data_IF_763879905929
#
_entry.id   IF_763879905929
#
_cell.length_a   1.000
_cell.length_b   1.000
_cell.length_c   1.000
_cell.angle_alpha   90.00
_cell.angle_beta   90.00
_cell.angle_gamma   90.00
#
_symmetry.space_group_name_H-M   'P 1'
#
loop_
_entity.id
_entity.type
_entity.pdbx_description
1 polymer ?
#
# COMPACT_ATOMS: atom_id res chain seq x y z
N UNK A 1 -2.53 9.15 17.35
CA UNK A 1 -3.71 8.61 17.13
C UNK A 1 -3.55 7.07 17.74
N UNK A 2 -4.55 6.79 18.39
CA UNK A 2 -4.92 5.18 18.89
C UNK A 2 -3.94 3.81 18.63
N UNK A 3 -3.76 3.03 19.14
CA UNK A 3 -3.27 1.99 18.53
C UNK A 3 -4.72 1.30 17.12
N UNK A 4 -6.02 1.10 17.54
CA UNK A 4 -6.82 0.94 17.15
C UNK A 4 -7.27 1.26 16.02
N UNK A 5 -6.93 3.17 15.94
CA UNK A 5 -6.96 4.00 14.97
C UNK A 5 -5.80 3.65 13.67
N UNK A 6 -4.66 2.87 14.31
CA UNK A 6 -3.51 2.72 13.61
C UNK A 6 -3.79 0.98 12.65
N UNK A 7 -4.51 0.31 13.50
CA UNK A 7 -5.02 -0.59 12.89
C UNK A 7 -6.28 -0.86 11.87
N UNK A 8 -6.89 0.11 11.85
CA UNK A 8 -8.02 0.53 10.63
C UNK A 8 -7.37 1.23 10.14
N UNK A 9 -6.22 1.80 9.90
CA UNK A 9 -5.18 2.32 8.76
C UNK A 9 -4.47 1.54 7.90
N UNK A 10 -3.89 0.47 8.72
CA UNK A 10 -3.14 -0.71 8.56
C UNK A 10 -4.61 -1.74 7.63
N UNK A 11 -5.57 -2.21 8.34
CA UNK A 11 -6.40 -2.90 7.43
C UNK A 11 -6.97 -1.92 6.31
N UNK A 12 -6.91 -0.52 6.30
CA UNK A 12 -7.74 -0.11 5.26
C UNK A 12 -7.11 -0.29 4.21
N UNK A 13 -5.60 0.20 4.09
CA UNK A 13 -4.33 -0.20 3.25
C UNK A 13 -4.15 -1.67 2.65
N UNK A 14 -4.94 -2.29 3.47
CA UNK A 14 -5.03 -4.42 3.16
C UNK A 14 -5.80 -4.08 2.22
N UNK A 15 -6.99 -3.38 2.56
CA UNK A 15 -8.47 -3.82 1.88
C UNK A 15 -8.65 -2.86 0.59
N UNK A 16 -7.60 -1.70 0.56
CA UNK A 16 -7.75 -1.09 -0.67
C UNK A 16 -6.92 -1.72 -1.79
N UNK A 17 -5.59 -2.41 -1.29
CA UNK A 17 -4.72 -3.48 -2.13
C UNK A 17 -5.44 -4.17 -2.64
N UNK A 18 -6.61 -5.12 -1.93
CA UNK A 18 -7.32 -6.12 -2.39
C UNK A 18 -8.28 -6.19 -3.57
N UNK A 19 -8.66 -5.17 -2.92
CA UNK A 19 -10.11 -4.36 -4.15
C UNK A 19 -9.52 -4.20 -5.42
N UNK A 20 -7.97 -3.31 -5.39
CA UNK A 20 -7.29 -3.24 -6.75
C UNK A 20 -7.10 -4.71 -7.51
N UNK A 21 -6.42 -5.21 -6.57
CA UNK A 21 -6.48 -6.71 -6.90
C UNK A 21 -7.75 -7.31 -7.81
N UNK A 22 -9.32 -7.44 -7.42
CA UNK A 22 -9.72 -7.71 -7.47
C UNK A 22 -10.22 -7.21 -9.42
N UNK A 23 -10.66 -6.11 -8.98
CA UNK A 23 -10.46 -4.93 -10.53
C UNK A 23 -9.74 -4.95 -11.50
N UNK A 24 -8.18 -5.44 -11.73
CA UNK A 24 -7.50 -5.68 -12.35
C UNK A 24 -7.49 -7.41 -13.14
N UNK A 25 -7.69 -8.18 -11.55
CA UNK A 25 -8.15 -9.61 -12.62
C UNK A 25 -9.52 -9.22 -13.26
N UNK A 26 -10.93 -9.19 -13.06
CA UNK A 26 -12.10 -8.71 -13.28
C UNK A 26 -11.98 -7.96 -14.35
N UNK A 27 -11.44 -6.57 -14.55
CA UNK A 27 -11.69 -5.87 -15.78
C UNK A 27 -10.48 -5.20 -16.29
N UNK A 28 -9.55 -5.58 -15.84
CA UNK A 28 -7.81 -5.25 -16.63
C UNK A 28 -7.30 -3.54 -16.19
N UNK A 29 -8.93 -3.70 -15.33
CA UNK A 29 -8.24 -1.84 -15.04
C UNK A 29 -8.22 -1.88 -13.75
N UNK A 30 -7.83 -0.70 -13.18
CA UNK A 30 -7.76 0.10 -11.50
C UNK A 30 -7.26 1.46 -11.48
N UNK A 31 -7.66 1.88 -10.13
CA UNK A 31 -7.23 3.31 -9.93
C UNK A 31 -5.55 3.73 -9.43
N UNK A 32 -5.27 3.64 -10.75
CA UNK A 32 -3.53 3.98 -10.40
C UNK A 32 -3.53 5.34 -9.61
N UNK A 33 -4.01 6.27 -9.37
CA UNK A 33 -4.10 7.04 -7.99
C UNK A 33 -4.17 6.49 -6.82
N UNK A 34 -5.25 5.22 -6.65
CA UNK A 34 -5.60 4.34 -5.54
C UNK A 34 -4.25 3.57 -5.07
N UNK A 35 -3.42 3.20 -6.06
CA UNK A 35 -2.26 2.21 -5.92
C UNK A 35 -1.08 2.70 -4.99
N UNK A 36 -1.15 4.59 -5.37
CA UNK A 36 -0.08 5.01 -4.77
C UNK A 36 -0.10 5.17 -3.42
N UNK A 37 -0.71 5.52 -2.59
CA UNK A 37 -0.52 5.38 -1.05
C UNK A 37 0.02 3.73 -0.62
N UNK A 38 -0.43 2.76 -1.45
CA UNK A 38 0.02 1.59 -1.02
C UNK A 38 1.39 0.98 -1.57
N UNK A 39 1.91 1.61 -3.23
CA UNK A 39 3.56 1.61 -3.19
C UNK A 39 4.32 2.21 -2.25
N UNK A 40 3.90 3.63 -1.91
CA UNK A 40 4.54 4.26 -1.30
C UNK A 40 4.96 3.95 0.42
N UNK A 41 3.95 3.17 1.01
CA UNK A 41 3.69 2.37 1.87
C UNK A 41 4.76 1.46 2.18
N UNK A 42 5.14 0.80 0.86
CA UNK A 42 6.21 -0.72 0.62
C UNK A 42 7.65 0.09 0.47
N UNK A 43 7.74 1.41 0.29
CA UNK A 43 8.85 1.83 -0.11
C UNK A 43 9.19 3.10 1.17
N UNK A 44 8.15 3.16 1.63
CA UNK A 44 8.86 3.80 2.89
C UNK A 44 8.95 3.23 4.31
N UNK A 45 10.37 2.89 4.13
CA UNK A 45 11.28 2.09 5.45
C UNK A 45 11.34 2.66 6.45
N UNK A 46 10.88 1.57 7.61
CA UNK A 46 10.91 2.03 8.75
C UNK A 46 9.95 3.24 9.05
N UNK A 47 8.43 3.36 8.76
CA UNK A 47 7.57 4.55 9.09
C UNK A 47 7.29 4.63 11.10
N UNK A 48 7.39 6.11 11.00
CA UNK A 48 6.94 6.63 12.57
C UNK A 48 5.72 5.80 13.20
N UNK A 49 4.80 5.63 12.23
CA UNK A 49 3.16 4.79 12.16
C UNK A 49 3.03 4.90 10.23
N UNK A 50 1.70 4.24 11.04
CA UNK A 50 0.91 3.37 9.77
C UNK A 50 0.45 4.47 8.80
N UNK A 51 -0.22 5.35 9.62
CA UNK A 51 -0.51 6.73 8.91
C UNK A 51 0.48 7.11 8.11
N UNK A 52 1.33 7.72 8.48
CA UNK A 52 2.80 8.50 7.85
C UNK A 52 3.48 7.12 6.72
N UNK A 53 2.89 6.02 7.06
CA UNK A 53 3.83 4.95 5.32
C UNK A 53 2.64 5.21 4.34
N UNK A 54 1.20 5.84 4.28
CA UNK A 54 0.33 5.56 3.55
C UNK A 54 0.73 6.95 3.03
N UNK A 55 0.93 7.93 3.11
CA UNK A 55 0.93 9.53 2.60
C UNK A 55 0.67 10.29 3.75
N UNK A 56 0.57 10.22 5.08
CA UNK A 56 -0.15 11.20 6.21
C UNK A 56 -1.27 11.41 6.62
N UNK A 57 -1.98 10.97 5.22
CA UNK A 57 -3.50 11.57 4.48
C UNK A 57 -4.40 10.57 4.66
N UNK A 58 -5.36 10.18 5.45
CA UNK A 58 -6.28 8.94 5.93
C UNK A 58 -7.17 9.25 4.44
N UNK A 59 -7.54 10.25 4.06
CA UNK A 59 -8.45 10.47 2.71
C UNK A 59 -8.22 9.59 1.88
N UNK A 60 -6.58 9.38 1.79
CA UNK A 60 -5.61 8.54 0.33
C UNK A 60 -6.03 7.07 0.87
N UNK A 61 -6.54 6.28 1.74
CA UNK A 61 -7.23 5.09 2.09
C UNK A 61 -8.61 5.28 1.82
N UNK A 62 -9.37 6.06 1.48
CA UNK A 62 -10.64 6.15 1.57
C UNK A 62 -11.66 5.00 0.93
N UNK A 63 -10.90 4.08 -0.70
CA UNK A 63 -11.73 2.88 -0.97
C UNK A 63 -11.36 1.69 -0.22
N UNK A 64 -10.08 1.66 1.16
CA UNK A 64 -10.23 0.74 1.83
C UNK A 64 -10.54 0.92 2.58
N UNK A 65 -10.94 1.81 3.58
CA UNK A 65 -12.03 2.23 4.74
C UNK A 65 -13.70 2.01 4.54
N UNK A 66 -14.03 2.50 2.98
CA UNK A 66 -15.49 2.31 2.57
C UNK A 66 -15.90 0.70 2.55
N UNK A 67 -14.43 -0.18 1.51
CA UNK A 67 -14.80 -1.45 1.55
C UNK A 67 -14.59 -2.38 2.94
N UNK A 68 -13.82 -2.01 3.49
CA UNK A 68 -13.49 -2.42 5.35
C UNK A 68 -15.43 -2.07 5.67
N UNK A 69 -16.08 -1.18 5.81
CA UNK A 69 -17.11 -0.88 5.86
C UNK A 69 -18.05 -1.26 5.59
N UNK A 70 -18.07 -1.37 4.61
CA UNK A 70 -18.98 -2.34 3.75
C UNK A 70 -18.88 -3.88 3.81
N UNK A 71 -17.73 -4.44 4.33
CA UNK A 71 -17.29 -5.61 4.57
C UNK A 71 -17.71 -5.98 6.12
N UNK A 72 -17.61 -5.26 6.73
CA UNK A 72 -18.67 -5.12 8.30
C UNK A 72 -19.85 -5.79 8.50
N UNK A 73 -20.44 -4.47 7.58
CA UNK A 73 -21.75 -4.28 7.59
C UNK A 73 -22.91 -5.10 7.02
N UNK A 74 -22.07 -5.72 5.69
CA UNK A 74 -23.03 -6.36 4.55
C UNK A 74 -22.33 -6.97 3.58
N UNK A 75 -22.60 -8.49 3.28
CA UNK A 75 -21.99 -9.01 2.15
C UNK A 75 -21.02 -8.54 1.08
N UNK A 76 -20.15 -8.84 1.49
CA UNK A 76 -19.16 -7.83 0.17
C UNK A 76 -18.65 -9.36 -0.32
N UNK A 77 -18.32 -9.22 -1.72
CA UNK A 77 -18.20 -10.66 -2.73
C UNK A 77 -17.17 -11.58 -1.93
N UNK A 78 -17.54 -12.30 -1.99
CA UNK A 78 -16.80 -14.06 -1.28
C UNK A 78 -15.76 -13.91 -1.53
N UNK A 79 -14.62 -13.18 -2.79
CA UNK A 79 -13.49 -13.46 -3.07
C UNK A 79 -12.37 -11.85 -2.12
N UNK A 80 -13.17 -10.88 -2.39
CA UNK A 80 -12.38 -10.26 -1.20
C UNK A 80 -12.65 -10.78 0.17
N UNK A 81 -13.49 -11.20 0.94
CA UNK A 81 -13.52 -11.72 1.82
C UNK A 81 -12.67 -12.62 2.33
N UNK A 82 -12.33 -13.71 1.38
CA UNK A 82 -11.61 -14.77 1.30
C UNK A 82 -9.87 -14.33 1.48
N UNK A 83 -9.84 -12.96 0.67
CA UNK A 83 -8.23 -13.07 0.33
C UNK A 83 -7.90 -11.92 1.37
N UNK A 84 -9.02 -11.07 1.91
CA UNK A 84 -8.93 -9.81 3.52
C UNK A 84 -8.20 -11.49 4.47
N UNK A 85 -8.80 -12.48 4.58
CA UNK A 85 -8.82 -13.02 5.87
C UNK A 85 -7.43 -14.53 5.23
N UNK A 86 -7.02 -14.58 4.08
CA UNK A 86 -5.74 -15.38 3.44
C UNK A 86 -4.60 -14.45 3.57
N UNK A 87 -4.97 -12.95 3.23
CA UNK A 87 -3.70 -11.78 3.75
C UNK A 87 -3.22 -12.02 5.24
N UNK A 88 -4.61 -11.83 5.98
CA UNK A 88 -3.97 -11.65 7.27
C UNK A 88 -2.99 -13.20 8.12
N UNK A 89 -3.58 -14.27 7.17
CA UNK A 89 -3.06 -15.73 7.76
C UNK A 89 -1.77 -15.99 6.92
N UNK A 90 -1.05 -15.65 6.06
CA UNK A 90 0.26 -15.44 4.98
C UNK A 90 0.51 -14.25 6.17
N UNK A 91 0.47 -13.05 6.27
CA UNK A 91 1.55 -12.44 7.15
C UNK A 91 1.86 -12.71 8.16
N UNK A 92 0.68 -13.63 8.91
CA UNK A 92 1.32 -13.80 10.28
C UNK A 92 2.14 -15.57 10.40
N UNK A 93 2.32 -16.14 9.21
CA UNK A 93 2.97 -17.48 9.27
C UNK A 93 4.33 -16.34 8.49
N UNK A 94 4.61 -15.52 7.62
CA UNK A 94 5.69 -15.09 7.09
C UNK A 94 6.32 -14.12 8.62
N UNK A 95 5.64 -13.46 9.68
CA UNK A 95 6.62 -13.01 10.72
C UNK A 95 6.96 -14.39 11.43
N UNK A 96 6.47 -15.01 11.43
CA UNK A 96 6.62 -16.87 12.33
C UNK A 96 8.44 -17.33 11.43
N UNK A 97 8.65 -16.82 10.46
CA UNK A 97 9.46 -17.82 9.73
C UNK A 97 10.71 -16.59 9.95
N UNK A 98 12.06 -16.76 10.45
CA UNK A 98 12.67 -15.71 10.42
C UNK A 98 13.61 -15.64 9.62
N UNK A 99 13.68 -16.35 8.59
CA UNK A 99 14.26 -16.77 7.48
C UNK A 99 13.32 -15.59 6.26
N UNK A 100 11.98 -15.81 6.01
CA UNK A 100 11.12 -15.14 5.58
C UNK A 100 10.97 -13.83 5.83
N UNK A 101 10.86 -13.32 6.50
CA UNK A 101 10.96 -12.15 7.95
C UNK A 101 12.16 -11.55 7.38
N UNK A 102 13.85 -11.73 7.38
CA UNK A 102 14.83 -11.17 7.16
C UNK A 102 14.69 -10.69 5.38
N UNK A 103 14.13 -11.93 4.35
CA UNK A 103 14.14 -11.08 2.93
C UNK A 103 13.26 -10.44 3.09
N UNK A 104 12.03 -10.18 3.45
CA UNK A 104 11.30 -9.50 3.08
C UNK A 104 11.66 -8.12 3.70
N UNK A 105 12.40 -8.04 5.02
CA UNK A 105 12.81 -6.55 5.17
C UNK A 105 13.90 -6.40 4.23
N UNK A 106 14.68 -6.87 4.33
CA UNK A 106 15.86 -6.50 3.03
C UNK A 106 15.47 -6.44 1.80
N UNK A 107 14.45 -6.87 1.26
CA UNK A 107 14.18 -6.62 0.42
C UNK A 107 13.65 -5.07 -0.21
N UNK A 108 12.05 -4.96 0.86
CA UNK A 108 11.85 -3.75 1.66
C UNK A 108 12.74 -2.59 1.60
N UNK A 109 13.60 -3.05 1.97
CA UNK A 109 14.91 -1.63 2.35
C UNK A 109 15.79 -1.69 0.98
N UNK A 110 16.11 -2.78 0.44
CA UNK A 110 16.58 -2.14 -1.01
C UNK A 110 15.67 -1.51 -2.17
N UNK A 111 14.77 -1.92 -2.03
CA UNK A 111 13.40 -1.12 -3.13
C UNK A 111 13.65 0.18 -2.26
N UNK A 112 13.36 0.84 -1.37
CA UNK A 112 13.31 1.90 -0.66
C UNK A 112 14.69 3.02 -0.48
N UNK A 113 15.81 1.86 -0.86
CA UNK A 113 17.27 2.77 -1.46
C UNK A 113 17.67 2.99 -2.82
N UNK A 114 16.84 2.17 -3.51
CA UNK A 114 16.49 1.94 -5.61
C UNK A 114 15.64 3.26 -5.50
N UNK A 115 14.51 3.42 -4.70
CA UNK A 115 13.69 4.67 -5.02
C UNK A 115 14.78 6.11 -4.66
N UNK A 116 15.45 5.89 -3.55
CA UNK A 116 15.58 7.48 -2.85
C UNK A 116 16.92 7.64 -3.72
N UNK A 117 17.60 6.84 -3.93
CA UNK A 117 18.62 6.69 -4.91
C UNK A 117 18.22 7.54 -6.41
N UNK A 118 16.96 6.71 -7.04
CA UNK A 118 16.59 7.98 -8.21
C UNK A 118 15.52 8.95 -8.07
N UNK A 119 15.84 9.69 -6.37
CA UNK A 119 14.82 10.93 -6.63
C UNK A 119 16.26 11.50 -6.68
N UNK A 120 17.28 11.17 -6.00
CA UNK A 120 18.78 12.20 -6.50
C UNK A 120 18.57 12.05 -7.96
N UNK A 121 19.27 11.20 -8.49
CA UNK A 121 19.32 11.21 -10.02
C UNK A 121 18.51 12.61 -10.85
N UNK A 122 17.32 12.30 -10.30
CA UNK A 122 16.18 13.42 -10.74
C UNK A 122 16.47 14.54 -10.28
N UNK A 123 16.13 14.87 -9.10
CA UNK A 123 17.12 16.14 -8.31
C UNK A 123 18.08 17.01 -9.58
N UNK A 124 19.44 16.15 -9.16
CA UNK A 124 20.51 16.63 -10.33
C UNK A 124 20.65 16.77 -11.50
N UNK A 125 19.06 16.48 -12.46
CA UNK A 125 18.61 16.34 -13.80
C UNK A 125 17.71 18.07 -13.74
N UNK A 126 17.38 18.22 -12.77
CA UNK A 126 16.41 19.41 -12.77
C UNK A 126 17.02 20.86 -12.58
N UNK A 127 18.10 20.64 -11.71
CA UNK A 127 19.33 21.42 -10.92
C UNK A 127 20.06 22.05 -12.72
N UNK A 128 20.45 21.17 -13.55
CA UNK A 128 21.26 21.23 -14.80
C UNK A 128 20.82 22.00 -15.64
N UNK A 129 19.03 21.93 -15.76
CA UNK A 129 18.01 22.60 -16.51
C UNK A 129 17.45 23.84 -15.76
N UNK A 130 17.86 24.45 -14.98
CA UNK A 130 17.27 25.21 -13.87
C UNK A 130 18.04 26.63 -14.06
N UNK A 131 19.21 26.70 -14.78
CA UNK A 131 20.33 27.48 -15.27
C UNK A 131 19.72 28.36 -16.42
N UNK A 132 18.83 28.19 -17.11
CA UNK A 132 18.22 29.10 -18.14
C UNK A 132 17.15 30.14 -17.96
N UNK A 133 16.35 29.90 -17.04
CA UNK A 133 15.36 30.39 -16.63
C UNK A 133 15.24 31.69 -15.88
N UNK A 134 15.26 32.90 -16.23
CA UNK A 134 14.91 34.49 -15.83
C UNK A 134 13.65 34.66 -14.84
N UNK A 135 13.98 34.96 -13.73
CA UNK A 135 13.38 36.49 -12.95
C UNK A 135 11.65 36.18 -13.49
N UNK A 136 10.71 35.95 -12.31
CA UNK A 136 9.38 36.29 -11.97
C UNK A 136 8.87 35.36 -12.31
N UNK A 137 8.36 35.01 -10.87
CA UNK A 137 7.38 34.09 -10.07
C UNK A 137 7.31 34.25 -8.55
N UNK A 138 5.93 34.70 -8.15
CA UNK A 138 5.34 35.60 -7.28
C UNK A 138 6.00 34.76 -6.07
N UNK A 139 6.19 34.99 -4.55
CA UNK A 139 6.52 34.82 -3.48
C UNK A 139 4.96 34.25 -2.66
N UNK A 140 4.32 34.40 -3.33
CA UNK A 140 3.09 34.40 -2.70
C UNK A 140 2.63 32.51 -2.97
N UNK A 141 2.84 31.85 -4.06
CA UNK A 141 2.84 30.60 -4.79
C UNK A 141 3.86 29.91 -4.13
N UNK A 142 4.80 30.31 -3.65
CA UNK A 142 6.15 29.95 -2.92
C UNK A 142 5.75 29.11 -1.45
N UNK A 143 4.86 30.00 -0.91
CA UNK A 143 4.59 29.91 1.02
C UNK A 143 3.36 28.70 0.86
N UNK A 144 2.91 28.19 -0.33
CA UNK A 144 1.96 27.54 -0.25
C UNK A 144 2.85 25.88 -0.44
N UNK A 145 3.67 25.65 -1.11
CA UNK A 145 4.64 24.57 -1.61
C UNK A 145 5.46 24.06 -0.06
N UNK A 146 5.96 25.13 0.44
CA UNK A 146 7.10 24.99 1.24
C UNK A 146 6.85 24.09 3.15
N UNK A 147 5.47 24.16 3.27
CA UNK A 147 4.82 23.82 4.70
C UNK A 147 5.01 22.47 5.10
N UNK A 148 4.54 21.66 3.82
CA UNK A 148 3.92 19.87 4.32
C UNK A 148 4.27 18.73 2.83
N UNK A 149 5.23 19.68 2.09
CA UNK A 149 5.37 18.13 1.06
C UNK A 149 6.24 17.59 1.84
N UNK A 150 6.49 16.65 2.79
CA UNK A 150 7.15 15.60 2.62
C UNK A 150 8.06 15.17 1.40
N UNK A 151 9.17 15.18 1.12
CA UNK A 151 9.97 14.99 -0.64
C UNK A 151 9.34 14.06 -0.89
N UNK A 152 9.40 12.62 -0.24
CA UNK A 152 8.88 11.22 -0.55
C UNK A 152 7.78 11.10 -0.97
N UNK A 153 7.01 12.13 -0.72
CA UNK A 153 5.44 11.77 -1.67
C UNK A 153 5.74 12.93 -2.68
N UNK A 154 6.67 14.18 -3.27
CA UNK A 154 6.45 14.51 -4.57
C UNK A 154 6.69 13.70 -5.27
N UNK A 155 8.09 12.68 -5.10
CA UNK A 155 8.34 11.68 -5.96
C UNK A 155 7.87 10.16 -5.88
N UNK A 156 6.44 10.50 -5.51
CA UNK A 156 5.61 8.62 -5.07
C UNK A 156 5.17 8.39 -6.68
N UNK A 157 5.24 9.54 -7.56
CA UNK A 157 4.57 8.65 -8.78
C UNK A 157 5.45 7.79 -9.57
N UNK A 158 6.77 8.00 -8.72
CA UNK A 158 7.73 7.49 -9.44
C UNK A 158 7.79 5.43 -9.37
N UNK A 159 7.50 5.60 -8.34
CA UNK A 159 6.98 4.03 -7.90
C UNK A 159 5.89 2.83 -8.50
N UNK A 160 5.10 3.96 -9.82
CA UNK A 160 4.24 3.55 -10.18
C UNK A 160 4.75 2.97 -11.89
N UNK A 161 6.80 3.24 -11.83
CA UNK A 161 7.12 2.85 -13.09
C UNK A 161 7.28 1.31 -12.89
N UNK A 162 7.63 0.65 -14.04
CA UNK A 162 7.38 -0.81 -14.43
C UNK A 162 8.92 -1.42 -13.81
N UNK A 163 9.89 -0.69 -13.44
CA UNK A 163 10.72 -1.37 -12.35
C UNK A 163 10.45 -1.34 -11.07
N UNK A 164 9.57 -0.36 -10.47
CA UNK A 164 9.77 -0.57 -9.37
C UNK A 164 8.37 -1.52 -8.80
N UNK A 165 7.35 -1.57 -9.60
CA UNK A 165 6.56 -2.78 -9.97
C UNK A 165 6.67 -3.58 -10.19
N UNK A 166 7.90 -4.31 -10.69
CA UNK A 166 8.52 -5.69 -11.16
C UNK A 166 9.26 -5.48 -9.70
N UNK A 167 10.33 -5.05 -8.97
CA UNK A 167 11.08 -5.29 -7.87
C UNK A 167 9.92 -5.55 -6.40
N UNK A 168 8.25 -5.66 -6.37
CA UNK A 168 7.25 -5.30 -5.62
C UNK A 168 7.06 -6.90 -5.89
N UNK A 169 6.80 -7.02 -6.97
CA UNK A 169 6.26 -7.94 -7.67
C UNK A 169 6.92 -9.46 -7.30
N UNK A 170 8.67 -9.46 -7.70
CA UNK A 170 9.71 -10.42 -6.98
C UNK A 170 9.84 -10.69 -5.64
N UNK A 171 9.34 -9.33 -5.17
CA UNK A 171 9.68 -9.61 -3.35
C UNK A 171 8.82 -10.46 -3.18
N UNK A 172 7.14 -9.79 -3.61
CA UNK A 172 6.16 -11.63 -3.65
C UNK A 172 6.38 -12.60 -3.82
N UNK A 173 6.98 -12.76 -5.11
CA UNK A 173 6.97 -14.54 -5.39
C UNK A 173 8.09 -14.56 -4.60
N UNK A 174 8.99 -14.31 -4.15
CA UNK A 174 10.02 -15.08 -3.50
C UNK A 174 10.04 -14.92 -2.02
N UNK A 175 9.02 -14.56 -1.23
CA UNK A 175 8.36 -14.83 -0.21
C UNK A 175 6.96 -15.14 0.09
N UNK A 176 6.08 -14.26 -0.12
CA UNK A 176 4.08 -14.65 0.25
C UNK A 176 4.01 -15.81 -0.79
N UNK A 177 4.59 -15.79 -1.86
CA UNK A 177 3.97 -16.85 -2.51
C UNK A 177 4.58 -18.18 -2.00
N UNK A 178 5.57 -18.62 -1.26
CA UNK A 178 5.82 -19.60 -1.07
C UNK A 178 5.13 -20.05 0.30
N UNK A 179 4.41 -19.43 0.76
CA UNK A 179 3.76 -19.62 2.25
C UNK A 179 2.46 -20.11 1.67
N UNK A 180 2.01 -21.49 2.50
CA UNK A 180 0.44 -21.67 2.59
C UNK A 180 -0.40 -21.02 3.67
N UNK A 181 -1.65 -21.23 3.22
CA UNK A 181 -2.60 -21.10 1.61
C UNK A 181 -1.75 -20.00 0.71
N UNK A 182 -2.07 -20.49 -0.83
CA UNK A 182 -1.79 -19.74 -1.41
C UNK A 182 -2.94 -18.46 -1.99
N UNK A 183 -2.97 -17.30 -2.19
CA UNK A 183 -3.62 -16.89 -2.22
C UNK A 183 -3.93 -17.15 -4.06
N UNK A 184 -5.31 -17.66 -4.66
CA UNK A 184 -5.71 -17.74 -5.57
C UNK A 184 -6.99 -16.43 -5.95
N UNK A 185 -6.05 -15.59 -7.03
CA UNK A 185 -6.75 -14.50 -7.78
C UNK A 185 -7.35 -15.33 -8.61
N UNK A 186 -8.91 -14.81 -8.43
CA UNK A 186 -9.78 -15.35 -9.51
C UNK A 186 -10.50 -14.28 -10.76
N UNK A 187 -10.69 -13.93 -11.58
CA UNK A 187 -11.17 -13.34 -12.28
C UNK A 187 -10.99 -13.94 -14.21
N UNK A 188 -11.17 -12.38 -14.87
CA UNK A 188 -11.05 -13.08 -16.55
C UNK A 188 -9.76 -13.19 -16.60
N UNK A 189 -9.37 -14.61 -17.74
CA UNK A 189 -7.86 -15.11 -18.10
C UNK A 189 -7.12 -14.45 -18.87
N UNK A 190 -7.82 -13.32 -19.59
CA UNK A 190 -6.92 -12.67 -20.70
C UNK A 190 -5.93 -11.54 -19.86
N UNK A 191 -6.80 -11.08 -18.49
CA UNK A 191 -6.31 -9.95 -18.00
C UNK A 191 -4.89 -10.74 -16.93
N UNK A 192 -5.42 -12.08 -16.27
CA UNK A 192 -4.13 -12.75 -15.89
C UNK A 192 -3.13 -13.22 -16.15
N UNK A 193 -3.18 -13.16 -17.82
CA UNK A 193 -1.74 -13.74 -18.68
C UNK A 193 -1.24 -12.63 -18.74
N UNK A 194 -1.77 -11.41 -19.08
CA UNK A 194 -0.83 -10.47 -18.95
C UNK A 194 0.37 -9.52 -17.98
N UNK A 195 1.83 -10.03 -18.37
CA UNK A 195 2.65 -9.42 -17.49
C UNK A 195 2.66 -8.59 -16.81
N UNK A 196 2.28 -7.31 -16.95
CA UNK A 196 2.20 -6.43 -16.44
C UNK A 196 0.99 -6.34 -15.59
N UNK A 197 -0.39 -6.68 -15.62
CA UNK A 197 -1.48 -7.53 -14.60
C UNK A 197 -1.03 -7.57 -13.67
N UNK A 198 -0.24 -9.28 -14.41
CA UNK A 198 0.04 -9.82 -12.85
C UNK A 198 1.22 -9.11 -12.25
N UNK A 199 2.30 -8.27 -12.38
CA UNK A 199 2.68 -7.64 -11.73
C UNK A 199 2.37 -7.24 -11.11
N UNK A 200 1.44 -5.75 -11.14
CA UNK A 200 0.69 -5.01 -10.53
C UNK A 200 0.42 -6.25 -9.29
N UNK A 201 -0.32 -6.92 -9.82
CA UNK A 201 -1.98 -8.10 -8.70
C UNK A 201 -0.71 -8.49 -7.33
N UNK A 202 0.61 -9.25 -7.73
CA UNK A 202 1.65 -9.11 -6.94
C UNK A 202 2.36 -8.53 -5.73
N UNK A 203 2.73 -6.82 -6.41
CA UNK A 203 2.92 -5.56 -6.37
C UNK A 203 2.28 -5.19 -5.24
N UNK A 204 0.43 -5.36 -5.27
CA UNK A 204 -0.23 -5.29 -4.47
C UNK A 204 -0.66 -6.30 -3.65
N UNK A 205 -0.55 -6.81 -3.94
CA UNK A 205 -0.56 -8.28 -2.87
C UNK A 205 0.48 -8.08 -1.71
N UNK A 206 1.52 -7.72 -2.12
CA UNK A 206 2.58 -7.27 -1.11
C UNK A 206 2.06 -6.56 -0.05
N UNK A 207 1.24 -4.93 -0.56
CA UNK A 207 1.20 -3.87 -0.02
C UNK A 207 0.02 -4.26 0.56
N UNK A 208 -0.67 -5.47 0.49
CA UNK A 208 -1.96 -6.19 1.25
C UNK A 208 -1.28 -6.54 2.60
N UNK A 209 -0.19 -7.16 2.33
CA UNK A 209 0.86 -7.98 3.75
C UNK A 209 1.06 -6.70 4.67
N UNK A 210 1.65 -5.60 3.90
CA UNK A 210 2.05 -4.61 4.33
C UNK A 210 1.11 -3.99 5.22
N UNK A 211 -0.21 -3.99 5.16
CA UNK A 211 -1.01 -3.41 5.94
C UNK A 211 -1.74 -4.33 6.70
N UNK A 212 -1.94 -5.87 6.76
CA UNK A 212 -1.37 -6.59 7.78
C UNK A 212 -0.42 -6.84 8.50
N UNK A 213 0.43 -6.28 8.08
CA UNK A 213 2.00 -6.34 9.31
C UNK A 213 1.53 -5.25 10.32
N UNK A 214 1.18 -3.76 9.74
CA UNK A 214 0.80 -3.01 10.71
C UNK A 214 -0.09 -3.16 11.46
N UNK A 215 -1.29 -3.70 10.92
CA UNK A 215 -2.77 -3.74 11.85
C UNK A 215 -1.90 -5.09 12.94
N UNK A 216 -1.30 -5.92 12.78
CA UNK A 216 0.11 -7.03 13.85
C UNK A 216 0.60 -5.81 14.26
N UNK A 217 1.26 -5.30 13.95
CA UNK A 217 2.52 -4.55 14.83
C UNK A 217 1.66 -3.98 15.69
N UNK A 218 0.58 -3.45 15.83
CA UNK A 218 -0.38 -2.42 16.63
C UNK A 218 -1.22 -3.32 17.89
N UNK A 219 -0.65 -4.59 17.55
CA UNK A 219 -1.43 -5.72 18.30
C UNK A 219 -2.88 -6.15 17.62
N UNK A 220 -3.10 -6.16 16.69
CA UNK A 220 -4.33 -7.06 16.08
C UNK A 220 -4.06 -8.21 15.35
N UNK A 221 -5.34 -8.50 15.90
CA UNK A 221 -5.20 -10.34 15.98
C UNK A 221 -6.23 -10.60 15.11
N UNK A 222 -6.04 -12.27 13.96
CA UNK A 222 -7.15 -12.54 13.69
C UNK A 222 -8.17 -12.81 13.95
N UNK A 223 -8.49 -12.37 15.23
CA UNK A 223 -9.69 -13.09 15.57
C UNK A 223 -10.12 -11.44 15.80
N UNK A 224 -9.69 -10.71 16.05
CA UNK A 224 -10.11 -9.16 16.53
C UNK A 224 -10.87 -8.64 14.93
N UNK A 225 -10.25 -8.87 14.02
CA UNK A 225 -10.88 -8.42 12.64
C UNK A 225 -12.39 -9.14 12.80
N UNK A 226 -12.65 -10.34 13.27
CA UNK A 226 -14.08 -10.68 13.22
C UNK A 226 -14.88 -9.95 14.55
N UNK A 227 -13.97 -10.17 15.69
CA UNK A 227 -14.69 -9.78 16.82
C UNK A 227 -15.14 -8.53 17.17
N UNK A 228 -14.09 -7.65 16.92
CA UNK A 228 -14.24 -6.35 17.40
C UNK A 228 -14.54 -5.12 16.31
N UNK A 229 -15.45 -5.98 15.10
CA UNK A 229 -16.41 -5.26 13.67
C UNK A 229 -16.85 -3.79 14.52
N UNK A 230 -17.67 -3.68 14.92
CA UNK A 230 -18.02 -2.47 16.23
C UNK A 230 -17.10 -1.82 16.22
N UNK A 231 -16.24 -1.63 17.06
CA UNK A 231 -15.14 -0.81 17.46
C UNK A 231 -14.52 -0.22 16.34
N UNK A 232 -13.73 -1.09 15.10
CA UNK A 232 -13.57 -0.99 13.85
C UNK A 232 -14.39 -0.12 12.88
N UNK A 233 -15.82 0.01 12.69
CA UNK A 233 -17.02 0.41 12.33
C UNK A 233 -17.10 2.06 12.59
N UNK A 234 -16.98 2.54 14.01
CA UNK A 234 -17.10 3.32 14.77
C UNK A 234 -15.95 4.12 14.29
N UNK A 235 -14.66 3.63 14.23
CA UNK A 235 -13.17 4.49 13.47
C UNK A 235 -13.52 5.33 12.50
N UNK A 236 -13.64 3.77 11.70
CA UNK A 236 -13.95 4.37 10.68
C UNK A 236 -14.96 5.49 9.98
N UNK A 237 -16.10 5.50 10.57
CA UNK A 237 -16.95 6.82 10.57
C UNK A 237 -16.58 8.09 11.39
N UNK A 238 -15.33 7.75 12.43
CA UNK A 238 -15.20 9.03 12.50
C UNK A 238 -14.52 9.58 11.79
N UNK A 239 -13.01 8.82 11.03
CA UNK A 239 -12.35 9.03 10.00
C UNK A 239 -13.05 9.67 8.60
N UNK A 240 -14.16 9.46 8.44
CA UNK A 240 -15.11 10.08 7.43
C UNK A 240 -15.62 11.28 7.79
N UNK A 241 -15.25 11.21 8.98
CA UNK A 241 -16.69 13.12 9.82
C UNK A 241 -15.06 14.08 10.01
N UNK A 242 -14.10 13.77 9.71
CA UNK A 242 -13.12 14.89 10.19
C UNK A 242 -12.56 15.41 8.97
#
# INVERSE_FOLDING_TARGET
MTNEEQQVIGLAGAMQAICMVNDIASTGAFGESEALPILTSMATYNPTDALTAYGGDVRLLRHGLLSLQRLFNQNINRDIAQYIMMILTIELKLVRSDFMREKLQNGMQSIASDWRAKIAENEEKNETNQNEKDEGEDAFDTLLEEKEANPLYVHASMLEQPQFITQFADLYKETASKTEPRIMVKGHHEHLQNDNNANYIRALLLGSLRGASFFRHYGGKRLDFMLRRKQYLDIIQAFKNG
#
